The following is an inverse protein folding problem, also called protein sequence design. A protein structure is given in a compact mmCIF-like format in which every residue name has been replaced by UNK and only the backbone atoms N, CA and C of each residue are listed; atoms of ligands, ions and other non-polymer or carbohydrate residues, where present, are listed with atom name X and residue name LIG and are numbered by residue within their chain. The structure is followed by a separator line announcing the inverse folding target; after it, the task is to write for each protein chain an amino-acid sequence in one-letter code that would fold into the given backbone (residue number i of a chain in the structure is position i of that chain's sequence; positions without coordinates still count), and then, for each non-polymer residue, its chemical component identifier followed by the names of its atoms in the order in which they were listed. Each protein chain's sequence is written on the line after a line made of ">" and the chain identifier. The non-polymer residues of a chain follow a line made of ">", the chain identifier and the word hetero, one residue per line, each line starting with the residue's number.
data_IF_596573916926
#
_entry.id   IF_596573916926
#
_cell.length_a   1.000
_cell.length_b   1.000
_cell.length_c   1.000
_cell.angle_alpha   90.00
_cell.angle_beta   90.00
_cell.angle_gamma   90.00
#
_symmetry.space_group_name_H-M   'P 1'
#
loop_
_entity.id
_entity.type
_entity.pdbx_description
1 polymer ?
#
# COMPACT_ATOMS: atom_id res chain seq x y z
N UNK A 1 8.70 7.39 -0.79
CA UNK A 1 9.93 8.30 -1.42
C UNK A 1 10.57 8.38 -0.66
N UNK A 2 10.79 8.28 0.86
CA UNK A 2 12.33 7.81 1.61
C UNK A 2 13.19 6.91 1.33
N UNK A 3 12.54 5.75 0.85
CA UNK A 3 13.05 5.10 0.61
C UNK A 3 13.66 4.96 -0.43
N UNK A 4 13.28 5.18 -1.81
CA UNK A 4 13.76 5.47 -3.25
C UNK A 4 14.79 7.17 -3.52
N UNK A 5 14.71 8.13 -2.26
CA UNK A 5 15.51 8.70 -2.15
C UNK A 5 16.77 8.49 -1.51
N UNK A 6 17.83 7.57 -0.49
CA UNK A 6 18.52 6.85 -0.03
C UNK A 6 18.94 6.07 -0.76
N UNK A 7 18.27 4.92 -2.02
CA UNK A 7 18.68 4.34 -2.22
C UNK A 7 19.03 4.68 -3.83
N UNK A 8 18.62 6.29 -4.21
CA UNK A 8 19.57 6.77 -5.71
C UNK A 8 18.55 5.98 -6.48
N UNK A 9 17.00 5.42 -6.20
CA UNK A 9 16.15 5.12 -7.18
C UNK A 9 15.07 6.54 -8.01
N UNK A 10 15.14 5.65 -9.42
CA UNK A 10 14.12 7.17 -9.64
C UNK A 10 12.61 6.88 -8.71
N UNK A 11 12.28 8.00 -8.67
CA UNK A 11 10.79 8.10 -8.18
C UNK A 11 9.72 7.35 -8.07
N UNK A 12 9.12 6.13 -7.42
CA UNK A 12 8.59 5.79 -7.54
C UNK A 12 7.04 6.37 -7.67
N UNK A 13 6.40 7.12 -6.93
CA UNK A 13 5.40 7.90 -6.80
C UNK A 13 4.98 9.62 -6.15
N UNK A 14 4.63 10.27 -7.64
CA UNK A 14 4.82 11.36 -7.79
C UNK A 14 3.44 12.31 -6.97
N UNK A 15 3.46 13.54 -6.57
CA UNK A 15 2.56 14.36 -5.60
C UNK A 15 1.45 14.14 -5.86
N UNK A 16 0.94 14.34 -6.94
CA UNK A 16 -0.34 14.28 -7.44
C UNK A 16 -1.69 12.94 -7.80
N UNK A 17 -0.69 11.89 -7.46
CA UNK A 17 -1.25 11.08 -7.72
C UNK A 17 -1.19 10.09 -5.99
N UNK A 18 -0.31 10.94 -5.21
CA UNK A 18 -0.73 10.65 -3.59
C UNK A 18 -1.65 11.62 -2.78
N UNK A 19 -1.82 13.00 -3.84
CA UNK A 19 -3.18 13.34 -3.42
C UNK A 19 -4.54 12.77 -3.63
N UNK A 20 -4.93 12.12 -4.96
CA UNK A 20 -5.80 11.53 -5.18
C UNK A 20 -5.96 10.24 -4.58
N UNK A 21 -4.87 9.14 -3.88
CA UNK A 21 -4.91 8.40 -3.20
C UNK A 21 -5.60 8.56 -1.43
N UNK A 22 -5.00 9.92 -1.20
CA UNK A 22 -5.51 10.38 0.22
C UNK A 22 -6.98 10.99 0.16
N UNK A 23 -7.18 11.61 -0.95
CA UNK A 23 -8.32 12.51 -0.91
C UNK A 23 -9.39 11.22 -1.42
N UNK A 24 -9.19 10.42 -2.25
CA UNK A 24 -10.55 9.73 -3.27
C UNK A 24 -10.29 8.55 -2.73
N UNK A 25 -9.08 7.52 -2.85
CA UNK A 25 -9.05 6.49 -3.02
C UNK A 25 -9.30 5.98 -1.40
N UNK A 26 -8.72 6.42 -0.51
CA UNK A 26 -8.68 5.94 1.12
C UNK A 26 -9.94 6.89 1.86
N UNK A 27 -10.28 7.69 1.07
CA UNK A 27 -11.04 9.19 1.74
C UNK A 27 -12.75 7.81 1.54
N UNK A 28 -12.73 7.37 0.77
CA UNK A 28 -14.34 6.24 0.43
C UNK A 28 -14.24 5.45 1.74
N UNK A 29 -13.41 4.44 1.96
CA UNK A 29 -12.91 3.34 2.95
C UNK A 29 -13.28 3.91 4.15
N UNK A 30 -11.94 4.72 4.60
CA UNK A 30 -12.34 5.74 5.64
C UNK A 30 -13.90 6.53 6.41
N UNK A 31 -14.75 6.78 5.24
CA UNK A 31 -15.95 7.18 5.38
C UNK A 31 -16.75 6.34 5.96
N UNK A 32 -16.00 5.09 5.28
CA UNK A 32 -17.35 3.71 5.15
C UNK A 32 -16.86 2.96 6.56
N UNK A 33 -15.72 3.08 7.20
CA UNK A 33 -15.45 2.46 8.98
C UNK A 33 -16.53 3.40 9.42
N UNK A 34 -16.92 4.27 9.63
CA UNK A 34 -18.06 5.43 10.73
C UNK A 34 -19.23 4.38 10.41
N UNK A 35 -19.12 3.48 9.37
CA UNK A 35 -20.65 2.17 9.31
C UNK A 35 -20.13 0.67 10.06
N UNK A 36 -19.21 0.89 10.52
CA UNK A 36 -18.71 -0.39 11.22
C UNK A 36 -19.46 -0.66 12.34
N UNK A 37 -19.93 -2.39 12.33
CA UNK A 37 -20.78 -2.41 13.87
C UNK A 37 -19.77 -2.52 15.17
N UNK A 38 -20.72 -2.28 16.16
CA UNK A 38 -20.56 -1.96 17.52
C UNK A 38 -19.21 -3.21 17.98
N UNK A 39 -17.71 -3.44 18.47
CA UNK A 39 -17.24 -4.19 19.23
C UNK A 39 -17.82 -5.42 19.80
N UNK A 40 -17.90 -6.93 19.68
CA UNK A 40 -18.81 -8.03 20.49
C UNK A 40 -18.59 -7.61 22.28
N UNK A 41 -17.13 -7.28 22.49
CA UNK A 41 -16.94 -7.15 23.95
C UNK A 41 -17.29 -5.44 24.54
N UNK A 42 -17.68 -4.66 24.01
CA UNK A 42 -17.84 -3.44 24.17
C UNK A 42 -18.57 -2.77 25.38
N UNK A 43 -19.53 -3.64 25.71
CA UNK A 43 -20.36 -3.24 26.76
C UNK A 43 -19.30 -3.91 28.68
N UNK A 44 -18.66 -4.96 28.17
CA UNK A 44 -17.65 -5.59 28.97
C UNK A 44 -15.89 -4.39 29.13
N UNK A 45 -16.32 -3.45 28.57
CA UNK A 45 -14.92 -2.40 28.66
C UNK A 45 -15.14 -1.14 29.58
N UNK A 46 -14.56 -1.07 30.71
CA UNK A 46 -14.96 0.55 31.24
C UNK A 46 -14.75 1.90 30.16
N UNK A 47 -15.63 2.59 30.58
CA UNK A 47 -15.84 3.63 30.35
C UNK A 47 -13.70 4.15 30.09
N UNK A 48 -13.63 4.75 28.34
CA UNK A 48 -12.52 5.36 28.13
C UNK A 48 -12.00 6.23 29.29
N UNK A 49 -10.75 6.72 29.46
CA UNK A 49 -10.04 7.52 30.09
C UNK A 49 -9.60 8.79 29.11
N UNK A 50 -10.48 9.97 29.54
CA UNK A 50 -10.11 10.81 28.31
C UNK A 50 -8.59 11.56 28.41
N UNK A 51 -7.89 10.71 29.37
CA UNK A 51 -6.15 11.27 29.09
C UNK A 51 -5.54 10.33 28.08
N UNK A 52 -6.30 8.94 28.14
CA UNK A 52 -6.17 7.77 27.34
C UNK A 52 -5.05 8.14 25.49
N UNK A 53 -4.07 8.36 25.31
CA UNK A 53 -3.79 8.75 23.61
C UNK A 53 -4.54 7.77 23.21
N UNK A 54 -4.41 8.47 21.86
CA UNK A 54 -5.22 7.40 20.38
C UNK A 54 -4.36 6.54 20.30
N UNK A 55 -2.67 6.96 20.07
CA UNK A 55 -2.21 5.93 19.85
C UNK A 55 -1.03 5.22 20.87
N UNK A 56 -1.29 4.10 21.70
CA UNK A 56 -0.59 3.00 22.40
C UNK A 56 0.62 3.02 21.99
N UNK A 57 1.89 2.45 22.95
CA UNK A 57 2.88 2.26 22.18
C UNK A 57 2.94 0.94 21.17
N UNK A 58 2.01 -0.27 21.96
CA UNK A 58 2.04 -0.90 21.06
C UNK A 58 1.44 -1.13 19.31
N UNK A 59 -0.05 0.10 19.45
CA UNK A 59 -0.76 0.70 18.16
C UNK A 59 0.59 1.18 17.39
N UNK A 60 0.93 1.70 18.16
CA UNK A 60 2.21 2.77 17.37
C UNK A 60 3.19 2.00 16.63
N UNK A 61 3.68 1.05 17.11
CA UNK A 61 4.47 0.22 16.62
C UNK A 61 3.93 -0.52 15.59
N UNK A 62 2.60 -1.67 15.52
CA UNK A 62 2.13 -2.30 14.16
C UNK A 62 1.76 -1.01 13.24
N UNK A 63 1.03 0.06 13.55
CA UNK A 63 1.22 0.82 12.23
C UNK A 63 2.46 1.22 11.62
N UNK A 64 3.93 1.03 12.08
CA UNK A 64 5.10 1.68 11.92
C UNK A 64 5.56 0.14 11.01
N UNK A 65 5.21 -1.06 11.56
CA UNK A 65 5.60 -2.13 11.13
C UNK A 65 4.70 -2.07 9.24
N UNK A 66 3.54 -2.17 9.42
CA UNK A 66 2.81 -2.06 8.24
C UNK A 66 2.92 -0.93 6.76
N UNK A 67 3.58 0.39 7.69
CA UNK A 67 3.73 1.22 6.63
C UNK A 67 5.24 1.10 6.31
N UNK A 68 6.32 0.52 7.21
CA UNK A 68 7.35 0.12 6.16
C UNK A 68 6.83 -0.87 5.56
N UNK A 69 6.20 -1.85 5.46
CA UNK A 69 6.12 -2.93 4.78
C UNK A 69 5.17 -2.18 3.49
N UNK A 70 4.53 -1.22 3.40
CA UNK A 70 3.93 -0.60 2.13
C UNK A 70 5.35 0.35 1.73
N UNK A 71 5.76 1.05 2.16
CA UNK A 71 7.07 1.80 1.53
C UNK A 71 7.66 0.51 0.94
N UNK A 72 8.66 -0.55 1.38
CA UNK A 72 8.99 -1.66 0.49
C UNK A 72 8.38 -2.62 -0.37
N UNK A 73 7.01 -2.54 -0.04
CA UNK A 73 5.89 -3.24 -0.97
C UNK A 73 6.39 -1.85 -2.43
N UNK A 74 5.88 -1.05 -2.15
CA UNK A 74 5.66 0.55 -2.99
C UNK A 74 7.10 0.40 -3.94
N UNK A 75 8.58 0.18 -3.46
CA UNK A 75 9.54 0.58 -3.89
C UNK A 75 10.12 -0.78 -4.98
N UNK A 76 9.47 -1.71 -3.98
CA UNK A 76 9.64 -3.15 -4.50
C UNK A 76 9.37 -3.81 -5.64
N UNK A 77 8.13 -3.16 -5.97
CA UNK A 77 7.04 -3.05 -7.03
C UNK A 77 7.54 -2.15 -8.40
N UNK A 78 8.11 -0.71 -8.11
CA UNK A 78 8.57 0.20 -9.19
C UNK A 78 9.82 -0.99 -9.47
N UNK A 79 11.04 -1.34 -8.82
CA UNK A 79 12.07 -1.92 -8.82
C UNK A 79 11.94 -3.19 -9.80
N UNK A 80 11.17 -3.81 -9.50
CA UNK A 80 10.85 -5.00 -10.11
C UNK A 80 10.34 -4.63 -11.68
N UNK A 81 10.12 -3.73 -11.93
CA UNK A 81 9.53 -3.72 -13.25
C UNK A 81 10.84 -3.68 -13.99
N UNK A 82 11.66 -2.63 -13.52
CA UNK A 82 13.10 -2.59 -13.98
C UNK A 82 14.28 -3.98 -14.14
N UNK A 83 14.34 -4.56 -13.37
CA UNK A 83 14.81 -5.55 -13.40
C UNK A 83 14.52 -7.05 -13.67
N UNK A 84 13.10 -7.06 -14.11
CA UNK A 84 12.73 -8.71 -14.00
C UNK A 84 11.17 -8.76 -14.96
N UNK A 85 10.54 -7.57 -15.04
CA UNK A 85 9.58 -7.11 -15.85
C UNK A 85 9.71 -8.01 -17.34
N UNK A 86 8.78 -8.64 -18.16
CA UNK A 86 9.26 -8.94 -19.65
C UNK A 86 9.06 -8.12 -20.94
N UNK A 87 8.35 -7.11 -19.94
CA UNK A 87 8.55 -6.05 -21.03
C UNK A 87 8.89 -5.14 -20.48
N UNK A 88 10.25 -5.24 -19.46
CA UNK A 88 10.96 -3.85 -18.76
C UNK A 88 12.53 -4.02 -19.27
N UNK A 89 13.43 -3.23 -19.82
CA UNK A 89 14.92 -3.01 -19.66
C UNK A 89 15.62 -3.85 -19.07
N UNK A 90 14.84 -4.25 -18.37
CA UNK A 90 15.54 -5.63 -17.42
C UNK A 90 17.39 -5.44 -16.59
N UNK A 91 17.16 -4.18 -16.37
CA UNK A 91 18.87 -3.75 -16.19
C UNK A 91 19.38 -4.40 -14.35
N UNK A 92 20.36 -4.35 -14.84
CA UNK A 92 21.02 -4.45 -13.39
C UNK A 92 20.84 -3.51 -12.14
N UNK A 93 20.50 -3.75 -10.80
CA UNK A 93 20.13 -2.62 -9.78
C UNK A 93 21.14 -1.79 -9.51
N UNK A 94 22.57 -2.19 -10.18
CA UNK A 94 23.56 -1.07 -10.18
C UNK A 94 23.79 -0.04 -11.23
N UNK A 95 23.15 -0.73 -11.93
CA UNK A 95 22.84 0.65 -13.63
C UNK A 95 21.67 1.46 -13.14
N UNK A 96 20.15 0.97 -12.35
CA UNK A 96 19.08 1.36 -11.86
C UNK A 96 19.42 2.83 -10.67
N UNK A 97 20.39 2.68 -10.01
CA UNK A 97 20.73 3.18 -9.44
C UNK A 97 21.71 4.82 -9.68
N UNK A 98 21.83 4.48 -10.54
CA UNK A 98 22.91 5.37 -11.28
C UNK A 98 22.37 5.95 -12.70
N UNK A 99 20.97 5.40 -12.47
CA UNK A 99 20.05 6.55 -13.58
C UNK A 99 20.34 8.09 -14.12
N UNK A 100 20.83 8.92 -12.76
CA UNK A 100 21.33 10.40 -13.30
C UNK A 100 22.06 10.34 -14.18
N UNK A 101 23.31 9.62 -14.40
CA UNK A 101 24.48 9.21 -14.87
C UNK A 101 24.50 8.48 -16.51
N UNK A 102 23.19 8.49 -16.72
CA UNK A 102 22.75 7.74 -18.17
C UNK A 102 23.26 8.99 -19.25
N UNK A 103 23.62 8.50 -20.27
CA UNK A 103 24.44 9.27 -21.12
C UNK A 103 24.64 8.38 -22.33
N UNK A 104 24.60 8.96 -23.74
CA UNK A 104 25.11 8.01 -24.68
C UNK A 104 26.60 7.61 -24.54
N UNK A 105 27.28 8.36 -23.97
CA UNK A 105 28.63 7.74 -23.84
C UNK A 105 29.29 7.15 -22.80
N UNK A 106 28.33 6.72 -21.71
CA UNK A 106 28.53 6.07 -20.76
C UNK A 106 28.48 4.67 -20.88
N UNK A 107 29.60 3.55 -20.82
CA UNK A 107 29.68 2.46 -20.95
C UNK A 107 28.92 1.84 -20.31
N UNK A 108 28.26 2.29 -19.36
CA UNK A 108 27.60 1.19 -18.07
C UNK A 108 26.41 1.08 -18.51
N UNK A 109 25.54 1.99 -19.61
CA UNK A 109 24.13 1.96 -20.19
C UNK A 109 24.14 1.78 -22.02
N UNK A 110 25.22 1.07 -22.25
CA UNK A 110 25.08 0.52 -23.95
C UNK A 110 24.29 0.23 -23.96
N UNK A 111 23.71 0.00 -24.94
CA UNK A 111 22.19 -0.65 -25.82
C UNK A 111 21.02 -0.27 -24.78
N UNK A 112 21.09 0.93 -23.67
CA UNK A 112 19.95 0.97 -23.16
C UNK A 112 19.09 2.60 -23.42
N UNK A 113 18.33 2.88 -24.21
CA UNK A 113 17.75 4.33 -24.42
C UNK A 113 17.47 4.61 -22.72
N UNK A 114 17.59 5.74 -22.41
CA UNK A 114 17.59 6.84 -21.32
C UNK A 114 16.29 7.23 -21.07
N UNK A 115 15.18 7.65 -21.93
CA UNK A 115 14.17 7.76 -21.82
C UNK A 115 13.16 6.63 -20.79
N UNK A 116 13.87 5.32 -20.43
CA UNK A 116 13.44 4.10 -20.12
C UNK A 116 13.25 4.56 -18.30
N UNK A 117 14.08 5.22 -17.89
CA UNK A 117 14.01 5.76 -16.77
C UNK A 117 12.80 6.59 -16.02
N UNK A 118 12.39 7.55 -17.30
CA UNK A 118 11.39 8.77 -17.15
C UNK A 118 10.21 7.71 -17.20
N UNK A 119 9.94 6.19 -17.74
CA UNK A 119 8.69 5.11 -17.69
C UNK A 119 7.88 5.80 -16.94
N UNK A 120 6.08 5.37 -17.47
CA UNK A 120 5.36 5.55 -16.63
C UNK A 120 5.21 4.34 -15.72
N UNK A 121 5.39 3.09 -16.54
CA UNK A 121 5.02 1.99 -15.92
C UNK A 121 5.74 1.71 -14.41
N UNK A 122 6.59 1.77 -13.95
CA UNK A 122 7.34 1.98 -12.32
C UNK A 122 6.27 2.51 -11.41
N UNK A 123 6.03 3.98 -11.85
CA UNK A 123 5.14 4.50 -10.95
C UNK A 123 3.79 4.01 -10.55
N UNK A 124 2.97 3.28 -12.16
CA UNK A 124 1.72 2.58 -11.82
C UNK A 124 2.32 1.58 -11.17
N UNK A 125 3.05 0.88 -11.50
CA UNK A 125 3.28 -0.48 -10.36
C UNK A 125 3.23 0.10 -8.72
N UNK A 126 3.86 0.86 -8.38
CA UNK A 126 4.18 1.31 -7.26
C UNK A 126 2.57 2.04 -6.95
N UNK A 127 1.73 2.73 -6.98
CA UNK A 127 0.74 3.00 -7.21
C UNK A 127 -0.32 2.28 -7.16
N UNK A 128 -0.70 0.93 -7.75
CA UNK A 128 -1.27 -0.04 -7.71
C UNK A 128 -1.20 -1.16 -6.68
N UNK A 129 0.05 -0.92 -6.26
CA UNK A 129 0.59 -1.61 -4.92
C UNK A 129 -0.30 -0.70 -4.13
N UNK A 130 0.07 0.50 -3.61
CA UNK A 130 -0.25 1.59 -2.70
C UNK A 130 -1.58 0.94 -2.79
N UNK A 131 -2.73 1.55 -3.70
CA UNK A 131 -4.34 1.61 -3.40
C UNK A 131 -4.73 -0.20 -3.05
N UNK A 132 -3.88 -1.17 -3.94
CA UNK A 132 -3.95 -2.20 -3.19
C UNK A 132 -4.23 -2.47 -1.61
N UNK A 133 -2.86 -2.51 -1.53
CA UNK A 133 -2.71 -2.51 0.21
C UNK A 133 -3.75 -1.35 0.96
N UNK A 134 -3.88 -0.21 0.82
CA UNK A 134 -4.66 0.53 1.53
C UNK A 134 -6.25 -0.24 1.19
N UNK A 135 -6.62 -0.87 0.46
CA UNK A 135 -8.13 -1.45 0.45
C UNK A 135 -7.64 -2.93 0.98
N UNK A 136 -6.44 -3.34 1.76
CA UNK A 136 -6.03 -4.38 2.34
C UNK A 136 -6.35 -4.02 3.72
N UNK A 137 -6.31 -3.44 4.19
CA UNK A 137 -5.77 -2.44 5.67
C UNK A 137 -7.01 -1.79 5.52
N UNK A 138 -7.87 -1.31 4.78
CA UNK A 138 -9.18 -0.88 5.42
C UNK A 138 -10.18 -1.89 5.81
N UNK A 139 -9.58 -3.28 4.91
CA UNK A 139 -10.55 -4.72 5.77
C UNK A 139 -9.72 -5.06 6.92
N UNK A 140 -8.03 -4.76 7.40
CA UNK A 140 -7.88 -4.88 8.69
C UNK A 140 -8.48 -3.80 9.63
N UNK A 141 -9.26 -2.37 9.27
CA UNK A 141 -9.30 -1.30 9.98
C UNK A 141 -10.88 -1.72 10.76
N UNK A 142 -11.52 -3.13 10.29
CA UNK A 142 -12.84 -3.43 10.41
C UNK A 142 -12.55 -3.34 12.00
N UNK A 143 -11.81 -4.09 12.45
CA UNK A 143 -11.18 -4.62 14.05
C UNK A 143 -9.99 -4.24 14.52
N UNK A 144 -9.99 -3.14 15.58
CA UNK A 144 -8.20 -3.11 16.18
C UNK A 144 -8.41 -4.15 16.65
N UNK A 145 -8.57 -5.09 17.59
CA UNK A 145 -8.09 -6.87 17.60
C UNK A 145 -8.19 -7.49 17.52
N UNK A 146 -10.06 -7.76 17.07
CA UNK A 146 -10.63 -9.02 16.08
C UNK A 146 -10.17 -9.79 15.11
N UNK A 147 -9.62 -10.66 14.97
CA UNK A 147 -9.04 -11.13 13.52
C UNK A 147 -10.38 -11.15 12.26
N UNK A 148 -9.80 -10.97 11.23
CA UNK A 148 -10.61 -11.18 10.33
C UNK A 148 -11.54 -11.76 9.90
N UNK A 149 -11.47 -13.85 10.74
CA UNK A 149 -11.91 -14.55 10.96
C UNK A 149 -13.10 -14.64 11.22
N UNK A 150 -13.11 -14.21 12.64
CA UNK A 150 -14.53 -14.00 13.47
C UNK A 150 -15.06 -12.98 13.44
N UNK A 151 -14.77 -11.64 13.06
CA UNK A 151 -14.98 -10.19 12.30
C UNK A 151 -15.41 -10.77 10.91
N UNK A 152 -15.76 -11.13 9.63
CA UNK A 152 -15.78 -11.36 8.54
C UNK A 152 -16.08 -9.94 8.05
N UNK A 153 -15.78 -9.74 6.57
CA UNK A 153 -15.36 -8.19 6.23
C UNK A 153 -16.92 -8.26 5.67
N UNK A 154 -17.80 -8.84 5.23
CA UNK A 154 -19.11 -8.47 4.71
C UNK A 154 -20.41 -8.23 5.94
N UNK A 155 -19.50 -8.11 7.54
CA UNK A 155 -20.61 -7.60 8.20
C UNK A 155 -21.05 -5.89 7.55
N UNK A 156 -19.90 -5.10 6.99
CA UNK A 156 -19.76 -3.87 6.75
C UNK A 156 -19.93 -3.72 5.69
N UNK A 157 -21.32 -4.03 4.84
CA UNK A 157 -21.55 -3.88 2.98
C UNK A 157 -21.10 -2.40 2.52
N UNK A 158 -21.01 -1.42 3.41
CA UNK A 158 -20.83 -0.28 3.10
C UNK A 158 -19.19 -0.03 2.92
N UNK A 159 -18.65 -1.18 3.41
CA UNK A 159 -16.91 -0.77 3.61
C UNK A 159 -16.38 -1.38 1.90
N UNK A 160 -17.78 -2.54 2.19
CA UNK A 160 -17.14 -3.60 0.96
C UNK A 160 -17.75 -2.59 -0.24
N UNK A 161 -18.62 -1.95 -0.42
CA UNK A 161 -18.73 -1.65 -1.78
C UNK A 161 -17.80 0.02 -1.61
N UNK A 162 -17.35 0.49 -0.62
CA UNK A 162 -16.34 1.64 -1.06
C UNK A 162 -14.99 1.29 -1.59
N UNK A 163 -14.47 -0.15 -0.70
CA UNK A 163 -13.35 -0.80 -1.49
C UNK A 163 -13.62 -1.10 -2.96
N UNK A 164 -14.70 -1.33 -3.88
CA UNK A 164 -15.46 -1.68 -5.13
C UNK A 164 -15.34 -0.59 -5.87
N UNK A 165 -15.70 0.34 -5.21
CA UNK A 165 -16.34 1.64 -5.82
C UNK A 165 -14.50 2.67 -5.69
N UNK A 166 -13.65 2.17 -4.76
CA UNK A 166 -12.28 3.12 -4.92
C UNK A 166 -11.42 1.81 -5.92
N UNK A 167 -11.57 0.78 -6.15
CA UNK A 167 -11.15 0.04 -6.96
C UNK A 167 -11.32 0.05 -8.34
N UNK A 168 -13.12 0.71 -8.71
CA UNK A 168 -13.43 0.84 -9.95
C UNK A 168 -13.01 2.17 -10.38
N UNK A 169 -12.44 2.86 -9.20
CA UNK A 169 -11.77 4.72 -9.99
C UNK A 169 -10.47 4.34 -9.94
N UNK A 170 -9.77 3.69 -9.01
CA UNK A 170 -8.39 3.30 -9.82
C UNK A 170 -8.25 2.71 -11.30
N UNK A 171 -9.07 1.56 -11.76
CA UNK A 171 -9.21 1.56 -13.32
C UNK A 171 -10.07 2.67 -14.11
N UNK A 172 -10.77 3.82 -13.41
CA UNK A 172 -10.91 4.59 -14.54
C UNK A 172 -9.64 5.83 -14.20
N UNK A 173 -8.77 5.73 -13.27
CA UNK A 173 -7.61 6.34 -13.72
C UNK A 173 -6.46 5.90 -14.81
N UNK A 174 -7.01 4.67 -15.07
CA UNK A 174 -5.64 3.90 -15.98
C UNK A 174 -6.21 3.65 -17.65
N UNK A 175 -7.54 3.45 -17.79
CA UNK A 175 -8.25 3.46 -18.77
C UNK A 175 -8.90 4.56 -19.51
N UNK A 176 -9.13 5.62 -18.46
CA UNK A 176 -10.12 6.38 -19.53
C UNK A 176 -9.02 7.43 -19.77
N UNK A 177 -9.17 8.49 -20.71
CA UNK A 177 -8.63 9.22 -21.26
C UNK A 177 -9.21 10.43 -20.83
N UNK A 178 -9.03 11.40 -20.31
CA UNK A 178 -7.22 11.44 -20.27
C UNK A 178 -6.81 11.33 -19.06
N UNK A 179 -7.39 11.19 -18.01
CA UNK A 179 -6.54 10.43 -16.51
C UNK A 179 -4.72 10.05 -16.43
N UNK A 180 -4.91 9.22 -17.53
CA UNK A 180 -3.49 8.85 -17.95
C UNK A 180 -2.51 9.57 -17.90
N UNK A 181 -3.18 10.86 -18.53
CA UNK A 181 -1.66 12.27 -19.10
C UNK A 181 -1.70 13.16 -17.20
N UNK A 182 -2.94 13.06 -17.10
CA UNK A 182 -2.62 14.12 -15.85
C UNK A 182 -1.82 13.01 -14.71
N UNK A 183 -2.26 12.14 -14.41
CA UNK A 183 -1.95 11.27 -13.25
C UNK A 183 -0.45 10.29 -13.63
N UNK A 184 0.29 10.80 -15.14
CA UNK A 184 1.27 10.01 -15.39
C UNK A 184 1.65 8.37 -15.26
N UNK A 185 0.06 7.90 -15.89
CA UNK A 185 0.39 6.25 -15.37
C UNK A 185 0.09 5.50 -16.83
N UNK A 186 0.10 4.07 -16.93
CA UNK A 186 -0.13 3.62 -17.60
C UNK A 186 -0.99 2.14 -17.79
N UNK A 187 -1.76 1.90 -17.96
CA UNK A 187 -2.31 0.43 -18.10
C UNK A 187 -1.44 -0.75 -18.09
N UNK A 188 -2.12 -1.49 -17.17
CA UNK A 188 -0.67 -2.62 -16.75
C UNK A 188 -1.58 -4.05 -17.04
N UNK A 189 -0.45 -4.94 -17.83
CA UNK A 189 -0.73 -6.08 -18.16
C UNK A 189 -1.22 -6.88 -17.01
N UNK A 190 -1.94 -7.93 -17.04
CA UNK A 190 -2.28 -8.87 -16.54
C UNK A 190 -1.00 -9.72 -15.75
N UNK A 191 0.28 -10.27 -16.09
CA UNK A 191 1.16 -10.61 -15.31
C UNK A 191 2.13 -9.67 -14.68
N UNK A 192 1.69 -8.08 -15.11
CA UNK A 192 1.93 -6.95 -13.91
C UNK A 192 0.70 -6.60 -12.47
N UNK A 193 -0.68 -7.22 -12.96
CA UNK A 193 -1.47 -7.30 -11.42
C UNK A 193 -1.10 -8.81 -11.11
N UNK A 194 -1.00 -9.60 -11.56
CA UNK A 194 -0.40 -10.71 -10.68
C UNK A 194 0.70 -10.46 -9.31
N UNK A 195 1.65 -9.82 -10.02
CA UNK A 195 2.57 -9.39 -9.16
C UNK A 195 2.04 -8.50 -7.98
N UNK A 196 1.57 -7.48 -8.60
CA UNK A 196 0.88 -6.60 -7.24
C UNK A 196 0.05 -6.98 -6.43
N UNK A 197 -1.51 -7.99 -6.97
CA UNK A 197 -1.49 -9.07 -6.03
C UNK A 197 -0.74 -9.72 -4.66
N UNK A 198 0.28 -10.30 -5.39
CA UNK A 198 1.30 -10.81 -4.54
C UNK A 198 1.68 -10.42 -3.47
N UNK A 199 2.38 -9.13 -3.87
CA UNK A 199 2.94 -8.07 -3.47
C UNK A 199 1.64 -7.51 -2.14
N UNK A 200 1.19 -6.99 -2.59
CA UNK A 200 -0.09 -6.53 -1.84
C UNK A 200 -0.78 -7.10 -0.36
N UNK A 201 -1.41 -9.17 -0.75
CA UNK A 201 -2.31 -9.60 0.00
C UNK A 201 -1.29 -9.99 1.16
N UNK A 202 -0.14 -10.15 1.43
CA UNK A 202 0.10 -10.37 2.41
C UNK A 202 0.30 -9.06 3.75
N UNK A 203 0.20 -8.34 3.26
CA UNK A 203 -0.28 -7.11 4.49
C UNK A 203 -1.62 -7.91 5.28
N UNK A 204 -2.56 -8.33 4.73
CA UNK A 204 -3.63 -8.98 5.65
C UNK A 204 -2.96 -9.95 6.34
N UNK A 205 -1.81 -11.10 6.36
CA UNK A 205 -1.01 -11.79 7.13
C UNK A 205 -0.44 -11.02 7.99
N UNK A 206 0.15 -10.35 7.17
CA UNK A 206 1.50 -9.01 8.33
C UNK A 206 -0.05 -9.20 9.95
N UNK A 207 -0.88 -7.75 9.47
CA UNK A 207 -1.82 -7.50 10.55
C UNK A 207 -2.81 -8.49 11.18
N UNK A 208 -3.01 -9.49 10.85
CA UNK A 208 -3.76 -10.71 11.37
C UNK A 208 -2.47 -11.45 12.37
N UNK A 209 -1.51 -11.56 11.93
CA UNK A 209 0.21 -11.83 12.77
C UNK A 209 0.03 -10.73 13.95
N UNK A 210 0.32 -9.59 13.76
CA UNK A 210 0.42 -8.98 14.56
C UNK A 210 -0.72 -8.42 15.86
N UNK A 211 -2.21 -8.86 15.22
CA UNK A 211 -3.29 -8.60 16.46
C UNK A 211 -3.42 -9.86 16.72
N UNK A 212 -2.93 -11.12 16.30
CA UNK A 212 -2.56 -12.75 17.38
C UNK A 212 -1.76 -12.22 18.35
N UNK A 213 -0.56 -11.88 18.00
CA UNK A 213 0.53 -11.51 18.81
C UNK A 213 -0.02 -10.10 20.00
N UNK A 214 -0.72 -9.59 19.77
CA UNK A 214 -1.21 -8.61 20.31
C UNK A 214 -2.39 -9.32 21.60
N UNK A 215 -3.33 -10.07 21.07
CA UNK A 215 -4.12 -11.02 22.11
C UNK A 215 -3.82 -11.54 22.99
N UNK A 216 -2.18 -12.47 22.08
CA UNK A 216 -2.22 -13.81 23.44
C UNK A 216 -0.70 -13.10 24.07
N UNK A 217 0.00 -12.31 23.82
CA UNK A 217 1.23 -12.04 24.75
C UNK A 217 0.96 -10.48 25.27
N UNK A 218 0.02 -9.61 24.78
CA UNK A 218 0.05 -8.06 25.24
C UNK A 218 -1.00 -8.44 26.34
N UNK A 219 -2.27 -8.37 26.47
CA UNK A 219 -3.54 -8.70 26.65
C UNK A 219 -3.57 -9.29 28.02
N UNK A 220 -2.90 -10.29 27.82
CA UNK A 220 -2.31 -11.49 29.12
C UNK A 220 -1.62 -11.02 30.15
N UNK A 221 -0.59 -10.08 29.73
CA UNK A 221 0.07 -9.17 31.32
C UNK A 221 -0.71 -8.21 31.71
N UNK A 222 -2.04 -7.55 30.73
CA UNK A 222 -2.50 -6.27 31.84
C UNK A 222 -3.62 -7.12 32.55
N UNK A 223 -3.81 -8.26 32.41
CA UNK A 223 -4.29 -9.13 33.42
C UNK A 223 -4.19 -8.74 34.78
N UNK A 224 -2.96 -8.98 34.63
CA UNK A 224 -2.44 -9.90 36.28
C UNK A 224 -1.73 -8.65 36.90
N UNK A 225 -1.75 -6.96 36.50
CA UNK A 225 -1.04 -5.78 37.16
C UNK A 225 -2.21 -4.80 37.82
#
# INVERSE_FOLDING_TARGET
>A
IFLTAILGLPEALIPVQLLWVNLVTDGLPATALGFNPPDLDIMDKLPRNPKEPLISGWLFFRYLAIGVYVGLATVGAATWWFLYDAEGPQVSFHQLRNFMRCTEDNPIFEGIDCEIFESRYPTTMALSVLVTIEMCNALNSVSENQSLLRMPPWLNIWLLGAIIMSMALHFLILYVKPMPLIFQVTPLSWPQWVVVMKISLPVILLDEGLKYLSRNHLDGEHGLM
#
